data_IF_868739653481
#
_entry.id   IF_868739653481
#
_cell.length_a   1.000
_cell.length_b   1.000
_cell.length_c   1.000
_cell.angle_alpha   90.00
_cell.angle_beta   90.00
_cell.angle_gamma   90.00
#
_symmetry.space_group_name_H-M   'P 1'
#
loop_
_entity.id
_entity.type
_entity.pdbx_description
1 polymer ?
#
# COMPACT_ATOMS: atom_id res chain seq x y z
N UNK A 1 -2.72 5.11 7.20
CA UNK A 1 -2.98 6.73 7.11
C UNK A 1 -2.57 7.46 5.53
N UNK A 2 -3.51 8.59 5.39
CA UNK A 2 -3.08 8.96 3.93
C UNK A 2 -3.11 10.69 3.94
N UNK A 3 -2.40 11.45 3.02
CA UNK A 3 -2.18 12.21 2.84
C UNK A 3 -3.02 13.25 1.62
N UNK A 4 -3.79 13.45 2.00
CA UNK A 4 -5.25 14.62 0.87
C UNK A 4 -5.32 16.06 0.81
N UNK A 5 -4.87 16.71 -0.27
CA UNK A 5 -4.97 17.92 0.17
C UNK A 5 -4.78 18.80 1.14
N UNK A 6 -2.93 18.26 1.39
CA UNK A 6 -2.36 19.10 2.45
C UNK A 6 -2.64 18.20 4.26
N UNK A 7 -4.13 17.74 4.14
CA UNK A 7 -4.50 16.29 5.61
C UNK A 7 -3.83 15.64 5.45
N UNK A 8 -3.24 15.32 6.57
CA UNK A 8 -3.07 13.63 6.68
C UNK A 8 -4.15 12.96 7.82
N UNK A 9 -5.08 12.45 6.67
CA UNK A 9 -5.56 11.40 7.83
C UNK A 9 -5.39 9.91 8.22
N UNK A 10 -6.14 9.88 9.51
CA UNK A 10 -5.73 8.62 10.06
C UNK A 10 -6.88 7.62 10.57
N UNK A 11 -7.29 6.49 10.26
CA UNK A 11 -8.47 6.32 10.73
C UNK A 11 -8.01 4.72 11.68
N UNK A 12 -9.11 4.43 12.80
CA UNK A 12 -9.18 2.72 13.47
C UNK A 12 -7.62 2.91 14.26
N UNK A 13 -7.23 1.64 14.28
CA UNK A 13 -5.92 1.16 14.99
C UNK A 13 -6.50 0.95 16.87
N UNK A 14 -5.72 0.71 17.30
CA UNK A 14 -5.92 -0.17 18.79
C UNK A 14 -4.81 0.85 20.06
N UNK A 15 -5.78 0.76 21.31
CA UNK A 15 -4.68 1.26 22.02
C UNK A 15 -4.10 -0.08 22.47
N UNK A 16 -4.44 -1.27 22.34
CA UNK A 16 -4.04 -2.44 22.99
C UNK A 16 -4.85 -3.15 23.53
N UNK A 17 -6.08 -2.31 24.45
CA UNK A 17 -7.42 -2.53 24.78
C UNK A 17 -8.42 -2.65 24.14
N UNK A 18 -8.78 -1.81 23.13
CA UNK A 18 -9.52 -1.37 22.34
C UNK A 18 -9.48 -0.88 21.09
N UNK A 19 -9.86 -1.59 19.61
CA UNK A 19 -10.01 -1.15 18.49
C UNK A 19 -10.83 0.09 18.65
N UNK A 20 -10.52 1.14 17.70
CA UNK A 20 -11.19 1.83 17.25
C UNK A 20 -11.75 2.00 15.84
N UNK A 21 -13.02 3.07 15.85
CA UNK A 21 -13.13 3.49 14.42
C UNK A 21 -13.08 4.86 14.36
N UNK A 22 -11.87 5.57 14.96
CA UNK A 22 -12.58 7.43 15.21
C UNK A 22 -11.05 7.42 13.50
N UNK A 23 -11.99 8.60 13.25
CA UNK A 23 -11.45 9.49 12.29
C UNK A 23 -10.58 10.39 12.46
N UNK A 24 -9.41 10.75 12.14
CA UNK A 24 -8.90 12.00 12.82
C UNK A 24 -8.30 12.71 11.71
N UNK A 25 -7.84 13.70 11.14
CA UNK A 25 -7.04 14.55 10.41
C UNK A 25 -6.30 15.50 10.89
N UNK A 26 -5.05 15.75 10.51
CA UNK A 26 -3.90 17.11 10.83
C UNK A 26 -4.25 17.53 9.54
N UNK A 27 -4.31 19.00 9.94
CA UNK A 27 -3.72 19.85 9.43
C UNK A 27 -2.79 19.97 8.86
N UNK A 28 -1.61 20.31 7.63
CA UNK A 28 -0.05 19.95 8.16
C UNK A 28 0.10 21.49 8.12
N UNK A 29 -0.24 22.64 7.48
CA UNK A 29 0.23 23.74 7.18
C UNK A 29 -0.34 24.14 8.96
N UNK A 30 -1.48 24.35 9.29
CA UNK A 30 -1.94 24.64 10.79
C UNK A 30 -1.55 24.04 12.21
N UNK A 31 -0.69 22.44 11.79
CA UNK A 31 -0.80 21.57 12.86
C UNK A 31 -1.70 20.96 13.62
N UNK A 32 -2.69 21.42 13.73
CA UNK A 32 -3.91 20.92 14.41
C UNK A 32 -4.49 19.42 14.08
N UNK A 33 -4.62 19.03 15.35
CA UNK A 33 -5.86 17.43 15.17
C UNK A 33 -7.15 17.83 15.48
N UNK A 34 -7.68 17.15 14.68
CA UNK A 34 -9.19 17.73 14.43
C UNK A 34 -10.09 16.06 14.30
N UNK A 35 -10.54 15.57 15.15
CA UNK A 35 -11.23 14.61 14.90
C UNK A 35 -12.47 14.77 14.03
N UNK A 36 -12.54 14.12 13.43
CA UNK A 36 -13.96 14.19 12.11
C UNK A 36 -14.89 12.99 12.67
N UNK A 37 -16.38 13.66 12.73
CA UNK A 37 -17.07 13.14 13.63
C UNK A 37 -18.16 13.08 12.09
N UNK A 38 -18.42 11.66 11.61
CA UNK A 38 -18.87 11.17 10.45
C UNK A 38 -21.00 11.29 10.75
N UNK A 39 -21.82 11.84 9.99
CA UNK A 39 -22.84 11.60 9.34
C UNK A 39 -23.42 10.52 9.25
N UNK A 40 -23.15 9.63 9.55
CA UNK A 40 -23.62 8.44 9.49
C UNK A 40 -24.86 8.07 10.82
N UNK A 41 -25.73 7.15 10.91
CA UNK A 41 -25.96 6.43 11.98
C UNK A 41 -24.78 5.32 12.53
N UNK A 42 -25.09 5.01 13.74
CA UNK A 42 -24.22 4.17 14.50
C UNK A 42 -24.14 2.66 13.70
N UNK A 43 -25.29 2.41 12.88
CA UNK A 43 -25.09 0.98 11.78
C UNK A 43 -24.45 1.43 10.65
N UNK A 44 -24.12 2.00 10.29
CA UNK A 44 -23.29 2.49 8.96
C UNK A 44 -21.87 2.84 9.67
N UNK A 45 -21.24 2.80 10.47
CA UNK A 45 -20.49 3.14 10.75
C UNK A 45 -19.42 1.63 10.26
N UNK A 46 -18.21 2.19 9.70
CA UNK A 46 -16.90 0.43 9.93
C UNK A 46 -16.46 -0.19 11.17
N UNK A 47 -16.63 -1.23 10.90
CA UNK A 47 -16.05 -2.28 12.05
C UNK A 47 -15.08 -1.57 12.96
N UNK A 48 -14.70 -1.89 13.91
CA UNK A 48 -13.19 -0.80 14.49
C UNK A 48 -12.54 -2.25 14.21
N UNK A 49 -11.14 -2.15 14.19
CA UNK A 49 -10.33 -2.52 13.62
C UNK A 49 -8.56 -1.95 13.30
N UNK A 50 -8.06 -2.60 13.55
CA UNK A 50 -6.09 -2.23 13.30
C UNK A 50 -5.52 -2.96 12.45
N UNK A 51 -4.44 -2.69 12.03
CA UNK A 51 -3.84 -3.20 10.91
C UNK A 51 -4.01 -3.37 9.88
N UNK A 52 -5.09 -2.74 9.01
CA UNK A 52 -5.57 -1.98 7.86
C UNK A 52 -4.56 -1.73 7.21
N UNK A 53 -4.76 -1.26 5.46
CA UNK A 53 -4.08 -0.29 4.82
C UNK A 53 -4.82 0.84 4.54
N UNK A 54 -4.47 1.89 3.76
CA UNK A 54 -5.57 3.21 3.36
C UNK A 54 -5.15 3.22 1.90
N UNK A 55 -5.94 3.58 1.18
CA UNK A 55 -5.72 4.31 -0.22
C UNK A 55 -7.06 5.72 -0.81
N UNK A 56 -7.23 5.93 -1.41
CA UNK A 56 -7.91 6.88 -1.85
C UNK A 56 -8.05 7.36 -3.14
N UNK A 57 -8.76 8.46 -3.80
CA UNK A 57 -9.05 8.72 -5.01
C UNK A 57 -8.98 10.07 -5.07
N UNK A 58 -8.91 10.51 -3.79
CA UNK A 58 -9.60 12.41 -3.52
C UNK A 58 -10.42 13.03 -2.73
N UNK A 59 -11.83 12.03 -3.20
CA UNK A 59 -13.01 12.02 -3.15
C UNK A 59 -13.11 11.29 -1.59
N UNK A 60 -12.52 9.85 -1.85
CA UNK A 60 -12.84 9.02 -1.20
C UNK A 60 -11.51 8.47 -0.02
N UNK A 61 -11.67 8.02 0.96
CA UNK A 61 -10.66 7.51 1.88
C UNK A 61 -11.02 5.62 2.15
N UNK A 62 -10.74 4.99 1.11
CA UNK A 62 -10.81 3.76 1.45
C UNK A 62 -9.88 2.59 2.43
N UNK A 63 -10.53 2.34 3.36
CA UNK A 63 -9.90 1.12 4.11
C UNK A 63 -10.08 -0.39 3.75
N UNK A 64 -8.83 -1.24 3.43
CA UNK A 64 -8.43 -2.18 3.18
C UNK A 64 -7.94 -3.22 4.05
N UNK A 65 -8.93 -3.88 4.46
CA UNK A 65 -8.39 -5.52 5.08
C UNK A 65 -8.30 -5.24 6.94
N UNK A 66 -7.27 -5.38 7.31
CA UNK A 66 -7.17 -5.28 9.13
C UNK A 66 -8.60 -6.38 9.40
N UNK A 67 -8.30 -5.98 11.05
CA UNK A 67 -9.55 -6.45 11.58
C UNK A 67 -9.24 -6.32 13.29
N UNK A 68 -9.34 -7.47 13.89
CA UNK A 68 -8.96 -7.39 15.32
C UNK A 68 -7.72 -8.28 15.72
N UNK A 69 -7.86 -8.98 16.61
CA UNK A 69 -6.35 -9.76 17.09
C UNK A 69 -6.82 -11.05 16.48
N UNK A 70 -8.02 -11.78 16.79
CA UNK A 70 -8.76 -12.70 16.55
C UNK A 70 -8.94 -12.90 14.58
N UNK A 71 -9.35 -12.00 14.44
CA UNK A 71 -9.79 -12.37 13.12
C UNK A 71 -9.22 -11.25 12.06
N UNK A 72 -9.45 -11.72 10.92
CA UNK A 72 -9.25 -10.55 9.83
C UNK A 72 -10.59 -10.74 8.91
N UNK A 73 -11.03 -9.70 8.82
CA UNK A 73 -12.00 -8.71 7.52
C UNK A 73 -11.71 -9.36 6.12
N UNK A 74 -12.84 -9.53 5.74
CA UNK A 74 -13.16 -10.13 4.02
C UNK A 74 -12.70 -8.78 3.41
N UNK A 75 -12.23 -8.98 1.77
CA UNK A 75 -12.46 -7.69 1.21
C UNK A 75 -13.23 -7.99 -0.09
N UNK A 76 -14.34 -8.71 0.09
CA UNK A 76 -15.63 -8.58 -0.85
C UNK A 76 -16.08 -7.44 -0.71
N UNK A 77 -16.42 -6.62 0.26
CA UNK A 77 -16.71 -5.42 0.69
C UNK A 77 -15.50 -4.74 1.27
N UNK A 78 -15.71 -3.34 1.26
CA UNK A 78 -14.78 -2.37 1.62
C UNK A 78 -15.31 -1.26 2.23
N UNK A 79 -14.76 -0.79 3.27
CA UNK A 79 -15.61 0.77 3.53
C UNK A 79 -14.92 2.10 3.37
N UNK A 80 -15.78 3.21 3.17
CA UNK A 80 -15.41 4.19 2.26
C UNK A 80 -15.80 5.35 2.85
N UNK A 81 -14.97 6.61 3.29
CA UNK A 81 -15.15 7.83 3.85
C UNK A 81 -15.03 9.02 2.53
N UNK A 82 -16.62 9.26 2.27
CA UNK A 82 -16.23 10.20 1.77
C UNK A 82 -16.16 11.92 2.17
N UNK A 83 -15.32 12.09 1.80
CA UNK A 83 -14.97 13.87 2.58
C UNK A 83 -15.83 14.57 2.05
N UNK A 84 -16.53 15.11 0.83
CA UNK A 84 -17.71 15.76 1.05
C UNK A 84 -19.32 15.97 1.63
N UNK A 85 -19.69 14.58 1.39
CA UNK A 85 -20.71 14.07 2.76
C UNK A 85 -20.01 14.43 4.10
N UNK A 86 -19.31 13.89 4.26
CA UNK A 86 -18.93 13.55 5.81
C UNK A 86 -19.13 12.00 6.29
N UNK A 87 -19.49 11.17 5.48
CA UNK A 87 -20.45 9.84 5.73
C UNK A 87 -19.23 8.52 5.31
N UNK A 88 -19.13 8.01 6.06
CA UNK A 88 -19.36 6.40 5.50
C UNK A 88 -20.06 5.51 4.71
N UNK A 89 -19.48 4.58 3.87
CA UNK A 89 -20.12 4.32 2.78
C UNK A 89 -19.50 2.81 2.55
N UNK A 90 -20.50 1.82 2.13
CA UNK A 90 -20.22 0.27 2.35
C UNK A 90 -19.87 0.05 0.91
N UNK A 91 -18.79 -0.27 0.51
CA UNK A 91 -18.70 -0.65 -1.11
C UNK A 91 -18.34 -1.75 -1.06
N UNK A 92 -19.92 -2.77 -2.26
CA UNK A 92 -19.20 -4.09 -2.77
C UNK A 92 -18.33 -4.08 -3.97
N UNK A 93 -17.17 -4.43 -3.66
CA UNK A 93 -15.95 -5.34 -4.54
C UNK A 93 -16.42 -6.46 -5.21
N UNK A 94 -16.21 -6.13 -6.96
CA UNK A 94 -16.32 -7.26 -7.88
C UNK A 94 -14.93 -8.44 -7.84
N UNK A 95 -15.18 -9.84 -7.38
CA UNK A 95 -14.39 -10.48 -7.50
C UNK A 95 -13.30 -11.06 -9.00
N UNK A 96 -12.33 -11.33 -8.67
CA UNK A 96 -11.29 -11.84 -9.91
C UNK A 96 -12.34 -13.02 -10.71
N UNK A 97 -12.14 -13.18 -11.83
CA UNK A 97 -13.08 -13.92 -12.03
C UNK A 97 -13.11 -15.15 -12.50
N UNK A 98 -11.40 -15.69 -12.19
CA UNK A 98 -11.55 -17.24 -12.07
C UNK A 98 -11.18 -17.51 -10.25
N UNK A 99 -10.38 -16.47 -9.73
CA UNK A 99 -10.00 -17.01 -8.17
C UNK A 99 -10.89 -16.08 -7.12
N UNK A 100 -11.69 -15.51 -7.21
CA UNK A 100 -12.60 -14.81 -6.14
C UNK A 100 -12.07 -13.63 -5.72
N UNK A 101 -12.02 -13.44 -4.75
CA UNK A 101 -11.58 -12.67 -3.91
C UNK A 101 -10.25 -12.70 -3.20
N UNK A 102 -9.49 -11.50 -2.83
CA UNK A 102 -8.36 -12.00 -2.28
C UNK A 102 -8.67 -12.38 -0.81
N UNK A 103 -8.18 -13.29 -0.26
CA UNK A 103 -8.40 -13.98 0.96
C UNK A 103 -8.02 -12.67 2.37
N UNK A 104 -9.22 -12.48 2.92
CA UNK A 104 -9.32 -11.94 4.07
C UNK A 104 -7.55 -11.40 4.78
N UNK A 105 -7.04 -10.38 5.52
CA UNK A 105 -5.45 -9.98 5.81
C UNK A 105 -5.39 -8.92 6.65
N UNK A 106 -4.34 -9.20 7.62
CA UNK A 106 -3.94 -7.97 8.10
C UNK A 106 -2.42 -8.17 8.34
N UNK A 107 -1.89 -6.92 8.60
CA UNK A 107 -0.40 -6.72 8.17
C UNK A 107 0.29 -6.78 7.27
N UNK A 108 -0.84 -6.72 6.06
CA UNK A 108 -0.21 -6.47 4.40
C UNK A 108 0.66 -5.08 4.34
N UNK A 109 0.95 -4.98 3.28
CA UNK A 109 1.39 -3.52 2.94
C UNK A 109 0.64 -3.37 1.21
N UNK A 110 0.10 -2.07 1.48
CA UNK A 110 -0.82 -1.21 0.27
C UNK A 110 0.26 -0.53 -0.95
N UNK A 111 0.06 -0.42 -2.01
CA UNK A 111 1.02 0.48 -3.03
C UNK A 111 -0.51 0.99 -3.38
N UNK A 112 -0.50 2.87 -4.02
CA UNK A 112 -1.19 2.75 -4.94
C UNK A 112 -0.96 3.84 -6.14
N UNK A 113 -0.99 3.28 -7.22
CA UNK A 113 -0.58 4.08 -8.27
C UNK A 113 -2.15 4.24 -9.22
N UNK A 114 -2.58 5.55 -9.15
CA UNK A 114 -3.16 6.45 -9.74
C UNK A 114 -4.62 5.71 -9.26
N UNK A 115 -5.64 5.41 -10.05
CA UNK A 115 -6.75 4.36 -9.27
C UNK A 115 -6.72 2.96 -8.83
N UNK A 116 -5.07 2.65 -9.43
CA UNK A 116 -5.16 0.90 -8.97
C UNK A 116 -4.30 0.89 -7.43
N UNK A 117 -4.95 0.38 -6.62
CA UNK A 117 -4.51 0.03 -5.50
C UNK A 117 -3.47 -1.48 -5.64
N UNK A 118 -2.87 -1.96 -4.83
CA UNK A 118 -1.75 -3.44 -5.08
C UNK A 118 -1.69 -3.66 -3.67
N UNK A 119 -2.15 -4.60 -3.40
CA UNK A 119 -1.95 -5.69 -1.80
C UNK A 119 -1.08 -6.99 -1.92
N UNK A 120 -0.43 -6.50 -0.73
CA UNK A 120 0.73 -7.85 -1.04
C UNK A 120 0.91 -8.46 0.37
N UNK A 121 1.01 -9.97 0.78
CA UNK A 121 1.41 -10.41 1.83
C UNK A 121 0.51 -10.12 2.59
N UNK A 122 0.99 -10.29 3.80
CA UNK A 122 -0.33 -10.03 5.02
C UNK A 122 -0.16 -11.27 6.28
N UNK A 123 -1.41 -11.60 6.69
CA UNK A 123 -1.85 -12.92 7.39
C UNK A 123 -2.63 -12.67 7.27
N UNK A 124 -3.58 -14.21 7.27
CA UNK A 124 -5.17 -14.30 7.41
C UNK A 124 -5.87 -14.56 8.21
N UNK A 125 -4.69 -15.29 9.73
CA UNK A 125 -5.36 -16.21 10.69
C UNK A 125 -4.82 -17.63 10.69
N UNK A 126 -4.04 -17.76 9.71
CA UNK A 126 -3.62 -19.09 9.11
C UNK A 126 -2.62 -19.29 8.41
N UNK A 127 -2.33 -18.53 7.60
CA UNK A 127 -1.61 -18.83 6.52
C UNK A 127 -0.35 -16.97 6.44
N UNK A 128 0.63 -17.09 6.42
CA UNK A 128 1.20 -15.79 5.91
C UNK A 128 1.05 -15.66 4.52
N UNK A 129 0.55 -14.73 3.73
CA UNK A 129 0.16 -14.78 2.39
C UNK A 129 1.48 -14.24 1.65
N UNK A 130 1.42 -14.65 0.24
CA UNK A 130 2.85 -13.87 -0.71
C UNK A 130 2.60 -13.14 -1.90
N UNK A 131 0.71 -13.65 -1.93
CA UNK A 131 0.67 -13.43 -3.21
C UNK A 131 0.26 -11.27 -3.10
N UNK A 132 -0.12 -11.34 -4.43
CA UNK A 132 -0.45 -9.76 -4.94
C UNK A 132 -1.34 -9.67 -5.72
N UNK A 133 -2.31 -8.64 -5.04
CA UNK A 133 -3.49 -8.29 -5.89
C UNK A 133 -3.79 -6.96 -6.49
N UNK A 134 -4.54 -6.35 -7.19
CA UNK A 134 -4.66 -5.36 -7.26
C UNK A 134 -6.35 -5.02 -7.32
N UNK A 135 -6.64 -3.77 -6.40
CA UNK A 135 -7.95 -3.34 -6.61
C UNK A 135 -8.16 -2.12 -7.47
N UNK A 136 -9.00 -1.73 -8.62
CA UNK A 136 -9.22 -0.67 -9.48
C UNK A 136 -10.18 -0.31 -8.47
N UNK A 137 -10.33 1.29 -8.26
CA UNK A 137 -11.20 2.26 -7.34
C UNK A 137 -12.32 2.94 -8.17
N UNK A 138 -12.13 2.78 -9.21
CA UNK A 138 -13.33 3.00 -10.45
C UNK A 138 -14.20 2.06 -10.47
N UNK A 139 -14.28 1.22 -10.18
CA UNK A 139 -14.79 -0.49 -11.15
C UNK A 139 -15.09 -1.46 -9.45
N UNK A 140 -13.87 -1.57 -8.94
CA UNK A 140 -14.15 -1.87 -7.42
C UNK A 140 -13.57 -3.33 -7.97
N UNK A 141 -12.85 -3.28 -8.88
CA UNK A 141 -12.46 -5.02 -9.41
C UNK A 141 -11.47 -5.65 -9.06
N UNK A 142 -11.33 -6.43 -8.60
CA UNK A 142 -10.14 -7.19 -7.68
C UNK A 142 -9.63 -7.58 -9.13
N UNK A 143 -8.30 -8.11 -9.37
CA UNK A 143 -7.58 -8.77 -9.84
C UNK A 143 -6.20 -9.71 -9.56
N UNK A 144 -6.36 -10.75 -9.03
CA UNK A 144 -5.00 -11.21 -8.92
C UNK A 144 -3.64 -11.47 -9.80
N UNK A 145 -2.75 -11.05 -9.64
CA UNK A 145 -1.32 -10.67 -10.38
C UNK A 145 -0.87 -11.83 -10.26
N UNK A 146 -0.54 -12.46 -11.29
CA UNK A 146 0.65 -13.45 -11.36
C UNK A 146 1.75 -13.37 -10.65
N UNK A 147 2.49 -12.13 -10.43
CA UNK A 147 3.47 -12.31 -9.50
C UNK A 147 3.22 -12.38 -8.29
N UNK A 148 4.48 -13.03 -7.53
CA UNK A 148 4.25 -13.01 -6.17
C UNK A 148 5.24 -12.93 -5.58
N UNK A 149 5.54 -12.62 -4.16
CA UNK A 149 6.70 -12.26 -3.48
C UNK A 149 7.29 -13.57 -2.92
N UNK A 150 8.94 -13.08 -3.35
CA UNK A 150 9.70 -14.51 -3.42
C UNK A 150 9.36 -15.11 -1.93
N UNK A 151 9.19 -14.65 -1.19
CA UNK A 151 8.53 -15.34 0.33
C UNK A 151 7.74 -14.40 0.87
N UNK A 152 6.77 -15.06 1.81
CA UNK A 152 5.32 -14.50 2.08
C UNK A 152 5.87 -14.01 3.20
N UNK A 153 5.34 -12.62 3.32
CA UNK A 153 5.81 -11.83 4.56
C UNK A 153 4.62 -11.02 5.46
N UNK A 154 4.44 -10.72 6.52
CA UNK A 154 3.43 -9.40 7.26
C UNK A 154 4.41 -8.87 7.82
N UNK A 155 3.54 -7.99 8.86
CA UNK A 155 4.51 -6.55 9.06
C UNK A 155 5.44 -6.29 8.33
N UNK A 156 5.72 -6.42 7.34
CA UNK A 156 6.75 -5.96 6.09
C UNK A 156 6.35 -3.99 5.85
N UNK A 157 7.27 -3.38 5.19
CA UNK A 157 6.72 -2.40 4.57
C UNK A 157 6.36 -2.18 2.91
N UNK A 158 6.24 -1.52 2.40
CA UNK A 158 6.02 -1.25 0.93
C UNK A 158 5.96 -0.53 0.36
N UNK A 159 6.83 0.41 -0.94
CA UNK A 159 7.01 1.70 -1.25
C UNK A 159 6.64 1.24 -2.83
N UNK A 160 6.56 2.32 -3.95
CA UNK A 160 6.35 2.45 -4.85
C UNK A 160 6.81 3.62 -5.68
N UNK A 161 7.56 3.21 -6.80
CA UNK A 161 8.78 4.58 -7.35
C UNK A 161 7.60 5.34 -8.54
N UNK A 162 7.51 6.53 -8.66
CA UNK A 162 6.61 7.22 -10.02
C UNK A 162 6.65 6.23 -11.18
N UNK A 163 7.86 5.57 -11.38
CA UNK A 163 7.90 4.74 -13.19
C UNK A 163 7.01 3.10 -12.49
N UNK A 164 6.53 3.03 -11.36
CA UNK A 164 5.50 1.92 -10.94
C UNK A 164 5.87 0.70 -10.68
N UNK A 165 7.32 0.51 -9.96
CA UNK A 165 8.79 -0.45 -9.60
C UNK A 165 8.08 -0.32 -7.90
N UNK A 166 7.36 -1.56 -7.41
CA UNK A 166 7.81 -1.52 -5.83
C UNK A 166 8.20 -2.18 -5.25
N UNK A 167 8.77 -1.71 -4.37
CA UNK A 167 10.23 -2.58 -3.39
C UNK A 167 9.10 -2.92 -2.09
N UNK A 168 9.04 -3.71 -1.45
CA UNK A 168 8.94 -4.62 -0.10
C UNK A 168 10.24 -4.65 0.73
N UNK A 169 10.17 -4.00 1.97
CA UNK A 169 11.27 -4.58 2.78
C UNK A 169 11.04 -5.47 3.97
N UNK A 170 11.76 -6.21 4.65
CA UNK A 170 11.01 -6.94 6.15
C UNK A 170 10.37 -7.39 6.10
N UNK A 171 9.86 -7.87 6.80
CA UNK A 171 8.65 -8.79 8.20
C UNK A 171 9.02 -9.73 8.59
N UNK A 172 8.06 -10.56 8.59
CA UNK A 172 8.28 -11.59 9.46
C UNK A 172 7.47 -12.81 8.40
N UNK A 173 8.04 -13.61 8.86
CA UNK A 173 8.57 -14.96 7.76
C UNK A 173 7.99 -16.16 8.58
N UNK A 174 8.07 -16.44 9.67
CA UNK A 174 7.82 -17.73 10.63
C UNK A 174 7.06 -17.11 11.74
N UNK A 175 6.29 -17.29 12.00
CA UNK A 175 5.12 -16.85 13.05
C UNK A 175 5.49 -17.78 14.39
N UNK A 176 6.01 -19.28 14.60
CA UNK A 176 6.20 -19.72 15.27
C UNK A 176 7.63 -19.36 15.87
N UNK A 177 8.86 -19.59 14.91
CA UNK A 177 9.84 -18.97 15.57
C UNK A 177 10.15 -17.75 15.43
N UNK A 178 8.99 -16.46 15.43
CA UNK A 178 8.99 -15.41 15.25
C UNK A 178 10.55 -14.25 14.20
N UNK A 179 10.56 -15.51 13.35
CA UNK A 179 11.53 -15.69 12.20
C UNK A 179 11.13 -13.90 11.44
N UNK A 180 12.28 -12.99 11.96
CA UNK A 180 12.24 -11.47 10.69
C UNK A 180 13.34 -11.79 9.71
N UNK A 181 12.80 -11.30 8.61
CA UNK A 181 13.53 -10.81 7.05
C UNK A 181 13.94 -9.25 7.50
N UNK A 182 15.38 -9.07 6.52
CA UNK A 182 15.63 -7.91 6.48
C UNK A 182 15.87 -7.69 4.98
N UNK A 183 15.15 -8.26 4.14
CA UNK A 183 15.63 -8.61 2.42
C UNK A 183 14.62 -7.35 1.69
N UNK A 184 15.32 -7.27 1.01
CA UNK A 184 14.28 -6.12 -0.20
C UNK A 184 13.94 -6.67 -1.41
N UNK A 185 12.68 -6.92 -1.58
CA UNK A 185 12.18 -7.59 -3.03
C UNK A 185 11.83 -6.37 -3.23
N UNK A 186 11.57 -6.15 -5.23
CA UNK A 186 11.31 -5.39 -6.10
C UNK A 186 10.40 -6.35 -7.51
N UNK A 187 9.23 -5.65 -7.27
CA UNK A 187 9.03 -5.80 -8.10
C UNK A 187 8.04 -4.83 -9.47
N UNK A 188 7.96 -4.63 -10.73
CA UNK A 188 7.08 -4.06 -11.62
C UNK A 188 5.59 -3.96 -11.89
N UNK A 189 5.01 -3.13 -11.23
CA UNK A 189 3.45 -3.22 -11.19
C UNK A 189 2.88 -2.86 -12.30
N UNK A 190 3.57 -2.03 -13.10
CA UNK A 190 3.26 -1.71 -14.39
C UNK A 190 4.48 -1.90 -15.48
N UNK A 191 4.15 -1.42 -16.47
CA UNK A 191 5.07 -1.80 -17.65
C UNK A 191 6.02 -0.69 -17.65
N UNK A 192 7.64 -0.93 -17.31
CA UNK A 192 8.56 0.02 -17.07
C UNK A 192 8.57 0.68 -18.54
N UNK A 193 9.00 2.14 -18.56
CA UNK A 193 9.54 2.44 -19.54
C UNK A 193 10.53 2.59 -20.35
N UNK A 194 10.89 2.53 -21.64
CA UNK A 194 12.40 1.87 -22.47
C UNK A 194 13.35 2.38 -21.72
N UNK A 195 13.39 4.19 -21.11
CA UNK A 195 14.56 4.39 -20.46
C UNK A 195 14.52 3.94 -18.80
N UNK A 196 14.08 3.60 -18.20
CA UNK A 196 13.88 2.24 -16.96
C UNK A 196 14.71 1.31 -17.13
N UNK A 197 14.17 0.73 -17.96
CA UNK A 197 14.67 -0.92 -18.83
C UNK A 197 16.11 -0.22 -19.32
N UNK A 198 16.54 0.27 -19.87
CA UNK A 198 17.95 0.54 -20.09
C UNK A 198 18.79 1.14 -19.14
N UNK A 199 18.04 1.88 -18.05
CA UNK A 199 19.08 2.48 -17.22
C UNK A 199 18.95 0.81 -16.05
N UNK A 200 18.28 -0.04 -15.97
CA UNK A 200 19.03 -0.67 -15.10
C UNK A 200 19.80 -1.94 -15.97
N UNK A 201 19.96 -2.38 -17.01
CA UNK A 201 20.90 -3.10 -17.93
C UNK A 201 21.64 -2.06 -18.12
N UNK A 202 22.11 -0.63 -17.94
CA UNK A 202 23.26 0.31 -18.33
C UNK A 202 23.89 -0.19 -16.73
N UNK A 203 23.46 0.13 -15.84
CA UNK A 203 23.90 -0.28 -14.09
C UNK A 203 24.56 -1.34 -13.46
N UNK A 204 24.03 -2.22 -14.76
CA UNK A 204 24.54 -3.85 -14.47
C UNK A 204 25.15 -3.75 -15.22
N UNK A 205 25.54 -3.67 -16.13
CA UNK A 205 27.14 -3.40 -17.25
C UNK A 205 27.48 -2.67 -16.66
N UNK A 206 27.61 -1.54 -16.69
CA UNK A 206 28.72 -0.38 -15.89
C UNK A 206 28.21 -0.49 -14.40
N UNK A 207 28.75 -1.05 -13.38
CA UNK A 207 28.56 -0.66 -11.87
C UNK A 207 29.90 0.32 -11.28
N UNK A 208 30.30 0.37 -12.31
CA UNK A 208 31.57 1.92 -11.87
C UNK A 208 31.10 3.10 -12.27
N UNK A 209 29.89 3.21 -12.77
CA UNK A 209 29.07 4.70 -12.90
C UNK A 209 28.82 5.12 -12.04
N UNK A 210 28.43 4.53 -10.77
CA UNK A 210 27.93 5.27 -9.59
C UNK A 210 29.05 5.85 -8.62
N UNK A 211 30.38 5.53 -9.20
CA UNK A 211 31.68 5.92 -8.76
C UNK A 211 32.79 6.92 -9.01
N UNK A 212 32.07 6.94 -10.25
CA UNK A 212 32.52 8.23 -11.40
C UNK A 212 32.05 9.99 -10.34
N UNK A 213 32.54 10.95 -10.95
CA UNK A 213 32.52 11.81 -10.56
C UNK A 213 30.88 12.82 -11.34
N UNK A 214 29.66 13.90 -10.91
CA UNK A 214 29.08 13.98 -11.63
C UNK A 214 29.51 14.83 -12.45
N UNK A 215 30.66 15.53 -13.13
CA UNK A 215 31.60 15.76 -14.15
C UNK A 215 31.80 15.08 -15.79
N UNK A 216 32.37 13.98 -14.53
CA UNK A 216 32.59 12.22 -15.62
C UNK A 216 31.62 12.01 -16.22
N UNK A 217 29.82 11.64 -15.69
CA UNK A 217 28.80 11.10 -15.78
C UNK A 217 28.39 11.82 -16.94
N UNK A 218 28.55 13.52 -16.80
CA UNK A 218 28.16 14.25 -17.89
C UNK A 218 28.66 14.35 -18.85
N UNK A 219 29.86 14.28 -19.18
CA UNK A 219 31.03 14.06 -20.49
C UNK A 219 30.66 13.10 -20.81
N UNK A 220 30.33 11.49 -19.94
CA UNK A 220 29.71 10.29 -20.60
C UNK A 220 28.42 10.58 -21.54
N UNK A 221 27.43 11.61 -21.24
CA UNK A 221 26.55 12.06 -22.25
C UNK A 221 25.32 11.38 -21.39
N UNK A 222 25.25 11.35 -19.92
CA UNK A 222 24.28 11.19 -19.33
C UNK A 222 23.37 12.10 -18.82
N UNK A 223 22.15 12.31 -18.99
CA UNK A 223 21.67 13.45 -18.26
C UNK A 223 21.07 14.11 -16.85
N UNK A 224 21.17 15.08 -16.43
CA UNK A 224 21.63 15.49 -15.06
C UNK A 224 20.00 15.06 -14.28
N UNK A 225 19.02 14.90 -14.55
CA UNK A 225 18.45 13.66 -13.92
C UNK A 225 18.85 12.42 -13.68
N UNK A 226 19.73 11.93 -15.08
CA UNK A 226 19.93 10.68 -14.67
C UNK A 226 21.17 10.73 -13.61
N UNK A 227 21.80 11.24 -13.69
CA UNK A 227 23.24 11.85 -12.73
C UNK A 227 22.94 11.64 -11.63
N UNK A 228 22.08 12.73 -11.23
CA UNK A 228 20.87 12.48 -9.52
C UNK A 228 20.57 11.31 -8.92
N UNK A 229 20.04 10.43 -9.97
CA UNK A 229 20.17 8.91 -9.46
C UNK A 229 21.07 8.00 -8.84
N UNK A 230 22.09 8.54 -9.29
CA UNK A 230 23.24 7.87 -8.85
C UNK A 230 24.04 8.67 -7.64
N UNK A 231 23.60 9.62 -7.12
CA UNK A 231 23.77 10.92 -6.28
C UNK A 231 23.66 11.09 -4.96
#
# INVERSE_FOLDING_TARGET
MAIINGCLYVFGGTTGYIYSTDLHKLDLNTREWIQLKPNNMSCDMPEERYRHEIAHDGQRIYILGGGTSWTAYSLDKIHAYNLETNTWEEIATKPHEKVGFPAARRCHSCVQIKNDVFVCGGYNGEVILGDVWKLNLQTFQWVKLPAAMPEPVYFHCAAVTPAGCMYVHGGVVNIHENKRTGSLFKMWLVVPSLLELSWEKLLEYFPHLATLSRSQLLHLGLTQGLVERLK
#
